data_IF_297467901810
#
_entry.id   IF_297467901810
#
_cell.length_a   1.000
_cell.length_b   1.000
_cell.length_c   1.000
_cell.angle_alpha   90.00
_cell.angle_beta   90.00
_cell.angle_gamma   90.00
#
_symmetry.space_group_name_H-M   'P 1'
#
loop_
_entity.id
_entity.type
_entity.pdbx_description
1 polymer ?
#
# COMPACT_ATOMS: atom_id res chain seq x y z
N UNK A 1 11.96 16.11 2.23
CA UNK A 1 11.72 15.90 0.77
C UNK A 1 11.04 17.31 0.33
N UNK A 2 11.98 18.32 0.28
CA UNK A 2 11.23 19.30 0.80
C UNK A 2 11.19 20.01 -1.07
N UNK A 3 12.04 19.71 -2.27
CA UNK A 3 11.47 19.89 -3.34
C UNK A 3 10.45 19.69 -4.10
N UNK A 4 9.82 17.95 -4.11
CA UNK A 4 9.18 17.63 -5.25
C UNK A 4 10.14 17.01 -6.11
N UNK A 5 11.43 16.98 -6.27
CA UNK A 5 12.17 16.85 -7.25
C UNK A 5 12.22 15.58 -7.95
N UNK A 6 12.75 14.41 -7.20
CA UNK A 6 12.45 13.47 -7.52
C UNK A 6 11.21 12.61 -8.11
N UNK A 7 9.77 13.44 -7.54
CA UNK A 7 8.44 12.99 -7.52
C UNK A 7 8.54 13.69 -9.49
N UNK A 8 8.68 15.14 -9.59
CA UNK A 8 8.76 15.52 -10.63
C UNK A 8 9.40 15.11 -11.79
N UNK A 9 10.32 14.85 -11.39
CA UNK A 9 11.62 14.16 -12.65
C UNK A 9 10.95 12.90 -13.00
N UNK A 10 10.48 11.93 -11.89
CA UNK A 10 10.03 10.68 -12.14
C UNK A 10 8.58 11.31 -13.31
N UNK A 11 7.98 11.65 -13.16
CA UNK A 11 6.59 12.01 -13.84
C UNK A 11 7.35 12.82 -14.97
N UNK A 12 7.74 13.69 -15.43
CA UNK A 12 8.44 14.05 -16.66
C UNK A 12 9.05 12.81 -17.74
N UNK A 13 9.74 11.85 -16.82
CA UNK A 13 10.73 11.16 -17.84
C UNK A 13 9.73 10.04 -17.78
N UNK A 14 8.57 9.78 -17.65
CA UNK A 14 7.58 9.09 -17.63
C UNK A 14 6.51 9.78 -18.36
N UNK A 15 6.38 11.19 -18.73
CA UNK A 15 5.69 11.48 -19.87
C UNK A 15 6.46 12.04 -20.89
N UNK A 16 7.36 11.98 -20.94
CA UNK A 16 8.24 11.89 -22.43
C UNK A 16 8.85 10.47 -22.63
N UNK A 17 8.78 9.23 -21.92
CA UNK A 17 7.92 8.03 -22.70
C UNK A 17 7.17 7.68 -23.20
N UNK A 18 5.96 7.95 -22.61
CA UNK A 18 4.52 7.88 -23.14
C UNK A 18 4.23 8.40 -24.50
N UNK A 19 4.57 9.96 -24.50
CA UNK A 19 4.93 10.77 -25.58
C UNK A 19 5.36 9.91 -26.98
N UNK A 20 6.74 9.47 -26.38
CA UNK A 20 7.40 8.59 -27.60
C UNK A 20 6.89 7.23 -28.20
N UNK A 21 6.07 6.92 -27.18
CA UNK A 21 5.29 5.50 -27.26
C UNK A 21 4.14 5.84 -28.38
N UNK A 22 3.49 7.13 -28.12
CA UNK A 22 2.38 7.78 -28.82
C UNK A 22 2.69 8.06 -29.74
N UNK A 23 3.55 9.04 -30.50
CA UNK A 23 3.84 9.88 -31.22
C UNK A 23 5.07 8.80 -32.45
N UNK A 24 5.65 7.11 -31.90
CA UNK A 24 6.20 6.16 -32.71
C UNK A 24 7.82 6.03 -32.74
N UNK A 25 8.08 7.77 -32.34
CA UNK A 25 9.64 7.63 -32.49
C UNK A 25 10.60 6.63 -31.23
N UNK A 26 9.42 5.96 -30.38
CA UNK A 26 9.97 4.99 -29.71
C UNK A 26 9.45 3.51 -30.60
N UNK A 27 10.31 2.70 -30.96
CA UNK A 27 9.65 1.31 -31.73
C UNK A 27 9.18 0.15 -30.90
N UNK A 28 7.99 0.50 -30.31
CA UNK A 28 7.27 -0.87 -29.70
C UNK A 28 6.13 -1.72 -30.33
N UNK A 29 7.49 -3.26 -30.75
CA UNK A 29 6.71 -4.29 -31.47
C UNK A 29 5.32 -4.55 -30.71
N UNK A 30 4.35 -4.63 -31.50
CA UNK A 30 2.81 -4.97 -31.18
C UNK A 30 2.26 -3.63 -30.30
N UNK A 31 2.09 -2.69 -30.74
CA UNK A 31 1.75 -1.53 -29.76
C UNK A 31 1.70 0.19 -31.03
N UNK A 32 2.99 0.09 -31.34
CA UNK A 32 2.78 1.23 -32.11
C UNK A 32 3.53 1.06 -33.61
N UNK A 33 4.41 -0.15 -33.31
CA UNK A 33 5.25 -0.58 -34.86
C UNK A 33 5.16 -2.56 -34.97
N UNK A 34 4.46 -2.71 -36.07
CA UNK A 34 4.68 -4.11 -36.63
C UNK A 34 3.27 -4.44 -36.21
N UNK A 35 2.21 -3.95 -36.07
CA UNK A 35 0.62 -3.87 -35.67
C UNK A 35 0.11 -5.28 -36.79
N UNK A 36 -0.61 -6.18 -36.14
CA UNK A 36 -1.45 -6.73 -36.68
C UNK A 36 -1.97 -6.56 -38.25
N UNK A 37 -2.26 -7.60 -38.90
CA UNK A 37 -3.49 -6.69 -39.95
C UNK A 37 -4.63 -6.75 -39.91
N UNK A 38 -5.40 -7.26 -38.73
CA UNK A 38 -6.33 -7.35 -38.16
C UNK A 38 -6.02 -6.36 -37.32
N UNK A 39 -6.43 -5.52 -37.00
CA UNK A 39 -6.77 -4.66 -35.40
C UNK A 39 -7.40 -5.61 -34.96
N UNK A 40 -5.95 -6.06 -34.20
CA UNK A 40 -5.97 -6.79 -32.47
C UNK A 40 -6.53 -6.22 -31.43
N UNK A 41 -8.08 -5.44 -31.76
CA UNK A 41 -8.77 -5.02 -30.50
C UNK A 41 -8.92 -6.15 -29.88
N UNK A 42 -8.46 -5.78 -28.63
CA UNK A 42 -8.78 -7.21 -27.16
C UNK A 42 -7.90 -8.35 -27.81
N UNK A 43 -6.88 -8.27 -26.90
CA UNK A 43 -6.52 -9.44 -26.51
C UNK A 43 -7.23 -10.68 -26.59
N UNK A 44 -6.90 -11.68 -27.60
CA UNK A 44 -7.50 -12.82 -28.12
C UNK A 44 -7.05 -14.71 -27.43
N UNK A 45 -6.65 -13.63 -26.07
CA UNK A 45 -6.83 -15.17 -25.11
C UNK A 45 -6.66 -14.83 -23.84
N UNK A 46 -7.97 -15.15 -23.42
CA UNK A 46 -8.51 -14.76 -22.32
C UNK A 46 -7.12 -15.26 -21.14
N UNK A 47 -7.08 -14.05 -20.82
CA UNK A 47 -5.96 -14.29 -19.93
C UNK A 47 -7.09 -14.58 -17.98
N UNK A 48 -6.77 -15.90 -17.87
CA UNK A 48 -7.23 -16.05 -16.23
C UNK A 48 -6.65 -15.24 -15.51
N UNK A 49 -7.29 -14.47 -15.16
CA UNK A 49 -7.15 -13.14 -13.73
C UNK A 49 -6.89 -13.90 -12.61
N UNK A 50 -5.69 -14.04 -11.64
CA UNK A 50 -5.85 -14.72 -10.60
C UNK A 50 -6.28 -13.73 -9.69
N UNK A 51 -7.12 -13.67 -8.81
CA UNK A 51 -8.29 -13.10 -7.52
C UNK A 51 -8.48 -13.48 -6.58
N UNK A 52 -8.44 -13.00 -5.54
CA UNK A 52 -8.65 -14.28 -4.06
C UNK A 52 -9.99 -13.67 -4.70
N UNK A 53 -10.55 -15.09 -3.73
CA UNK A 53 -11.99 -15.68 -4.16
C UNK A 53 -12.85 -14.94 -2.85
N UNK A 54 -14.20 -14.64 -2.96
CA UNK A 54 -14.89 -14.36 -1.68
C UNK A 54 -14.80 -15.02 -0.20
N UNK A 55 -14.36 -16.31 -0.29
CA UNK A 55 -14.41 -17.38 0.75
C UNK A 55 -13.04 -17.00 1.38
N UNK A 56 -12.16 -16.86 1.00
CA UNK A 56 -10.36 -16.90 0.91
C UNK A 56 -10.92 -15.69 2.00
N UNK A 57 -11.46 -14.46 0.82
CA UNK A 57 -11.69 -12.95 2.26
C UNK A 57 -12.24 -13.28 3.25
N UNK A 58 -13.37 -14.22 3.57
CA UNK A 58 -14.22 -14.84 4.50
C UNK A 58 -13.21 -15.36 5.98
N UNK A 59 -12.40 -16.45 5.43
CA UNK A 59 -11.91 -16.72 5.94
C UNK A 59 -10.91 -15.54 6.82
N UNK A 60 -9.98 -14.88 6.06
CA UNK A 60 -8.91 -14.27 6.40
C UNK A 60 -9.54 -13.24 7.68
N UNK A 61 -11.06 -12.76 7.51
CA UNK A 61 -11.66 -12.01 8.48
C UNK A 61 -11.93 -12.40 9.41
N UNK A 62 -12.59 -14.03 9.40
CA UNK A 62 -12.67 -15.10 10.70
C UNK A 62 -11.35 -15.29 11.56
N UNK A 63 -10.27 -14.81 10.94
CA UNK A 63 -8.47 -15.56 11.56
C UNK A 63 -8.43 -14.55 12.16
N UNK A 64 -8.18 -13.18 11.45
CA UNK A 64 -8.36 -12.08 12.38
C UNK A 64 -9.10 -11.87 13.34
N UNK A 65 -10.60 -11.96 13.27
CA UNK A 65 -11.54 -11.98 14.63
C UNK A 65 -10.80 -13.07 15.69
N UNK A 66 -11.09 -14.04 15.57
CA UNK A 66 -10.69 -15.17 16.16
C UNK A 66 -9.57 -14.78 17.00
N UNK A 67 -8.16 -14.49 16.29
CA UNK A 67 -7.09 -13.77 16.72
C UNK A 67 -7.06 -12.94 18.26
N UNK A 68 -7.87 -12.23 17.78
CA UNK A 68 -8.00 -10.79 18.73
C UNK A 68 -8.74 -11.38 20.04
N UNK A 69 -10.01 -12.20 19.88
CA UNK A 69 -11.07 -12.37 20.71
C UNK A 69 -9.54 -13.57 21.36
N UNK A 70 -9.22 -14.34 21.06
CA UNK A 70 -7.77 -15.22 22.03
C UNK A 70 -7.57 -14.66 22.93
N UNK A 71 -6.77 -13.52 22.15
CA UNK A 71 -5.53 -12.60 22.51
C UNK A 71 -5.36 -11.35 22.99
N UNK A 72 -6.34 -10.48 22.61
CA UNK A 72 -6.25 -9.14 23.13
C UNK A 72 -6.62 -8.88 24.50
N UNK A 73 -7.16 -10.14 25.06
CA UNK A 73 -7.33 -9.81 26.91
C UNK A 73 -6.13 -9.94 27.38
N UNK A 74 -5.08 -10.88 26.97
CA UNK A 74 -4.10 -11.56 27.74
C UNK A 74 -3.18 -10.29 27.78
N UNK A 75 -3.14 -8.94 26.97
CA UNK A 75 -2.55 -8.32 27.31
C UNK A 75 -3.42 -6.80 26.86
N UNK A 76 -4.10 -6.10 27.81
CA UNK A 76 -5.45 -5.34 27.35
C UNK A 76 -4.57 -3.87 26.73
N UNK A 77 -3.56 -3.63 27.57
CA UNK A 77 -2.71 -2.50 27.76
C UNK A 77 -1.54 -2.45 27.00
N UNK A 78 -1.29 -3.12 26.27
CA UNK A 78 -0.33 -3.52 25.06
C UNK A 78 0.22 -2.52 24.11
N UNK A 79 -1.31 -1.98 23.34
CA UNK A 79 -1.39 -0.84 22.96
C UNK A 79 -1.11 0.50 23.36
N UNK A 80 -1.27 0.29 24.75
CA UNK A 80 -1.25 2.09 25.56
C UNK A 80 0.18 2.26 25.69
N UNK A 81 0.69 1.01 25.95
CA UNK A 81 2.27 0.99 25.73
C UNK A 81 2.84 1.51 24.56
N UNK A 82 2.59 0.98 23.44
CA UNK A 82 3.19 0.93 22.17
C UNK A 82 3.25 2.53 22.16
N UNK A 83 2.00 2.84 22.44
CA UNK A 83 1.49 4.56 21.85
C UNK A 83 2.47 5.36 22.99
N UNK A 84 2.58 5.14 23.99
CA UNK A 84 3.01 5.83 25.13
C UNK A 84 5.11 5.55 25.03
N UNK A 85 5.82 4.34 24.17
CA UNK A 85 6.89 4.40 23.90
C UNK A 85 7.25 5.13 22.48
N UNK A 86 6.22 5.25 21.68
CA UNK A 86 5.81 6.06 20.82
C UNK A 86 6.10 7.84 20.87
N UNK A 87 5.42 8.55 21.78
CA UNK A 87 5.09 9.40 22.41
C UNK A 87 6.66 9.87 22.76
N UNK A 88 7.09 9.02 24.06
CA UNK A 88 8.54 9.16 24.91
C UNK A 88 9.83 9.04 24.14
N UNK A 89 9.55 8.92 22.13
CA UNK A 89 10.08 8.43 21.73
C UNK A 89 11.55 7.58 22.01
N UNK A 90 11.46 6.75 22.69
CA UNK A 90 11.76 5.31 22.85
C UNK A 90 11.42 4.28 21.66
N UNK A 91 12.23 3.13 21.74
CA UNK A 91 12.59 2.14 21.09
C UNK A 91 11.10 1.30 20.47
N UNK A 92 10.45 1.77 19.96
CA UNK A 92 9.29 1.35 19.03
C UNK A 92 9.43 0.57 18.55
N UNK A 93 10.37 0.27 17.91
CA UNK A 93 10.25 -1.21 17.17
C UNK A 93 10.56 -2.46 17.93
N UNK A 94 11.11 -2.28 19.16
CA UNK A 94 11.49 -3.16 20.56
C UNK A 94 9.77 -3.70 21.52
N UNK A 95 9.11 -2.43 21.50
CA UNK A 95 7.51 -2.47 21.97
C UNK A 95 6.65 -3.11 20.77
N UNK A 96 7.27 -3.37 19.50
CA UNK A 96 6.52 -3.59 18.59
C UNK A 96 6.05 -5.18 18.07
N UNK A 97 7.83 -5.62 18.34
CA UNK A 97 7.91 -7.20 18.60
C UNK A 97 6.96 -7.24 19.74
N UNK A 98 6.94 -6.91 20.90
CA UNK A 98 6.16 -7.32 22.17
C UNK A 98 4.89 -7.27 21.46
N UNK A 99 3.64 -6.06 21.00
CA UNK A 99 2.58 -5.62 20.60
C UNK A 99 1.85 -6.76 19.63
N UNK A 100 2.41 -7.32 18.59
CA UNK A 100 2.78 -8.58 18.04
C UNK A 100 2.05 -9.39 18.27
N UNK A 101 2.44 -10.26 19.39
CA UNK A 101 2.03 -11.27 20.02
C UNK A 101 0.50 -11.59 20.16
N UNK A 102 -0.29 -9.88 20.60
CA UNK A 102 -1.48 -10.40 20.95
C UNK A 102 -2.39 -9.30 20.23
N UNK A 103 -1.93 -8.18 19.32
CA UNK A 103 -2.73 -7.39 18.82
C UNK A 103 -2.08 -7.51 17.23
N UNK A 104 -3.46 -7.42 16.50
CA UNK A 104 -3.67 -7.42 14.75
C UNK A 104 -2.45 -6.16 14.23
N UNK A 105 -1.98 -6.54 13.02
CA UNK A 105 -1.48 -5.37 12.30
C UNK A 105 -2.77 -3.64 12.06
N UNK A 106 -3.87 -4.38 11.69
CA UNK A 106 -4.90 -3.46 11.77
C UNK A 106 -5.17 -2.56 13.40
N UNK A 107 -4.72 -2.96 14.34
CA UNK A 107 -4.72 -2.53 15.71
C UNK A 107 -3.59 -2.04 15.97
N UNK A 108 -2.30 -2.17 15.55
CA UNK A 108 -1.30 -1.41 16.02
C UNK A 108 -1.07 -0.43 14.59
N UNK A 109 -1.55 -0.69 13.75
CA UNK A 109 -1.42 0.49 12.66
C UNK A 109 -2.47 1.76 13.17
N UNK A 110 -3.38 1.81 13.43
CA UNK A 110 -4.90 2.89 14.18
C UNK A 110 -3.63 2.86 15.55
N UNK A 111 -3.12 2.38 16.55
CA UNK A 111 -2.97 2.70 17.70
C UNK A 111 -1.10 3.77 17.29
N UNK A 112 -0.50 3.65 16.32
CA UNK A 112 0.22 4.54 15.97
C UNK A 112 -0.26 5.34 15.08
N UNK A 113 -0.84 5.68 14.57
CA UNK A 113 -1.34 6.81 13.71
C UNK A 113 -2.51 7.82 14.78
N UNK A 114 -2.93 7.62 15.82
CA UNK A 114 -3.04 8.33 16.91
C UNK A 114 -1.85 9.10 17.90
N UNK A 115 -0.78 8.76 17.59
CA UNK A 115 0.53 9.14 18.35
C UNK A 115 1.25 9.68 17.14
N UNK A 116 1.44 9.19 15.81
CA UNK A 116 2.58 9.86 14.93
C UNK A 116 1.63 10.98 13.92
N UNK A 117 0.64 11.12 13.96
CA UNK A 117 -0.44 11.60 12.73
C UNK A 117 -0.22 10.34 11.74
N UNK A 118 -1.21 10.52 10.45
CA UNK A 118 -1.84 9.92 9.70
C UNK A 118 -0.21 10.72 8.41
N UNK A 119 -0.21 9.54 7.65
CA UNK A 119 0.98 9.77 6.63
C UNK A 119 0.17 10.53 6.07
N UNK A 120 0.21 12.62 6.25
CA UNK A 120 0.21 13.29 5.34
C UNK A 120 0.31 13.83 4.09
N UNK A 121 -0.35 12.61 3.17
CA UNK A 121 -0.44 13.22 2.31
C UNK A 121 -1.55 14.38 2.21
N UNK A 122 -1.31 15.66 2.16
CA UNK A 122 -2.39 16.66 2.07
C UNK A 122 -2.15 17.40 3.46
N UNK A 123 -1.34 17.79 3.74
CA UNK A 123 -1.34 19.39 4.73
C UNK A 123 -0.96 20.57 4.32
N UNK A 124 -0.90 21.57 4.11
CA UNK A 124 -0.38 22.96 3.36
C UNK A 124 -1.52 23.12 2.05
N UNK A 125 -2.34 23.75 2.11
CA UNK A 125 -2.29 25.49 2.30
C UNK A 125 -4.29 25.91 2.26
N UNK A 126 -4.65 26.62 3.01
CA UNK A 126 -5.45 27.62 2.78
C UNK A 126 -6.27 28.41 4.22
N UNK A 127 -4.97 29.44 4.50
CA UNK A 127 -5.93 30.40 5.03
C UNK A 127 -6.79 31.12 4.41
#
# INVERSE_FOLDING_TARGET
MDTMYQRGKIQEESMYYEHKKHDGSLPLIGVNTFLPKDHGGEIATEIELIRSTEEEKGVQIANVKRYGEARNALAADSLKVLQTTARERRNVFEQLVEAVKYNSLGQISHALYEVGGSIGGICSCSS
#
